data_IF_997944884190
#
_entry.id   IF_997944884190
#
_cell.length_a   1.000
_cell.length_b   1.000
_cell.length_c   1.000
_cell.angle_alpha   90.00
_cell.angle_beta   90.00
_cell.angle_gamma   90.00
#
_symmetry.space_group_name_H-M   'P 1'
#
loop_
_entity.id
_entity.type
_entity.pdbx_description
1 polymer ?
#
# COMPACT_ATOMS: atom_id res chain seq x y z
N UNK A 1 -19.64 -30.66 17.02
CA UNK A 1 -18.21 -30.67 16.56
C UNK A 1 -18.78 -29.71 14.89
N UNK A 2 -17.87 -28.54 15.02
CA UNK A 2 -18.30 -27.74 13.93
C UNK A 2 -18.64 -26.02 14.31
N UNK A 3 -17.39 -25.31 13.92
CA UNK A 3 -17.09 -24.18 14.27
C UNK A 3 -17.55 -23.53 13.21
N UNK A 4 -18.94 -23.09 12.60
CA UNK A 4 -19.32 -22.20 11.42
C UNK A 4 -18.02 -21.14 11.03
N UNK A 5 -17.07 -21.46 10.62
CA UNK A 5 -16.44 -19.92 9.71
C UNK A 5 -17.21 -19.58 8.77
N UNK A 6 -17.70 -18.27 9.45
CA UNK A 6 -18.89 -17.08 8.15
C UNK A 6 -17.73 -16.54 7.32
N UNK A 7 -17.41 -16.73 6.07
CA UNK A 7 -16.91 -16.04 5.43
C UNK A 7 -17.13 -14.66 5.44
N UNK A 8 -16.74 -13.47 6.28
CA UNK A 8 -16.74 -12.43 6.32
C UNK A 8 -16.80 -11.79 4.72
N UNK A 9 -17.50 -11.32 4.18
CA UNK A 9 -17.72 -10.94 3.12
C UNK A 9 -16.85 -9.24 2.89
N UNK A 10 -15.45 -9.87 2.60
CA UNK A 10 -14.70 -8.75 1.93
C UNK A 10 -15.50 -8.36 0.05
N UNK A 11 -16.27 -7.20 0.82
CA UNK A 11 -16.76 -6.68 -0.31
C UNK A 11 -15.86 -6.37 -1.92
N UNK A 12 -16.96 -6.90 -2.95
CA UNK A 12 -16.01 -6.93 -3.59
C UNK A 12 -16.03 -5.17 -4.23
N UNK A 13 -14.52 -4.99 -4.14
CA UNK A 13 -13.96 -3.46 -4.73
C UNK A 13 -14.40 -3.70 -5.82
N UNK A 14 -14.83 -2.44 -6.67
CA UNK A 14 -15.06 -2.77 -8.09
C UNK A 14 -13.41 -2.87 -8.67
N UNK A 15 -13.16 -3.60 -9.34
CA UNK A 15 -11.68 -4.24 -9.93
C UNK A 15 -11.53 -3.30 -10.69
N UNK A 16 -11.30 -2.02 -10.50
CA UNK A 16 -10.72 -0.80 -11.12
C UNK A 16 -9.05 -1.25 -11.16
N UNK A 17 -8.76 -1.49 -11.96
CA UNK A 17 -6.98 -1.47 -11.66
C UNK A 17 -6.47 -0.88 -10.89
N UNK A 18 -6.62 -0.80 -9.70
CA UNK A 18 -5.56 0.48 -8.61
C UNK A 18 -3.82 -0.21 -8.53
N UNK A 19 -3.38 0.82 -8.65
CA UNK A 19 -1.90 0.34 -8.63
C UNK A 19 -1.68 1.09 -7.05
N UNK A 20 -1.02 0.54 -6.48
CA UNK A 20 0.08 0.65 -5.18
C UNK A 20 1.09 1.46 -5.15
N UNK A 21 1.02 2.39 -4.40
CA UNK A 21 2.08 3.41 -4.28
C UNK A 21 3.12 3.67 -3.07
N UNK A 22 3.61 3.98 -2.60
CA UNK A 22 4.43 4.37 -1.60
C UNK A 22 4.87 5.44 -1.66
N UNK A 23 4.34 6.70 -0.69
CA UNK A 23 4.80 8.38 -1.16
C UNK A 23 5.46 8.17 0.59
N UNK A 24 6.39 9.07 -0.12
CA UNK A 24 7.33 9.87 0.71
C UNK A 24 6.69 10.96 1.39
N UNK A 25 5.95 11.46 2.71
CA UNK A 25 6.14 12.24 3.16
C UNK A 25 6.72 13.27 3.92
N UNK A 26 6.69 14.42 3.76
CA UNK A 26 7.92 15.57 4.06
C UNK A 26 8.31 15.44 5.80
N UNK A 27 7.14 14.83 6.23
CA UNK A 27 7.49 14.22 7.62
C UNK A 27 8.50 12.91 7.60
N UNK A 28 9.00 12.11 6.58
CA UNK A 28 9.80 10.91 6.64
C UNK A 28 9.15 9.77 6.84
N UNK A 29 7.38 10.43 6.99
CA UNK A 29 6.88 9.05 6.94
C UNK A 29 6.22 8.51 5.57
N UNK A 30 6.20 7.08 5.63
CA UNK A 30 6.09 6.46 4.09
C UNK A 30 4.17 6.25 3.98
N UNK A 31 3.55 6.57 3.29
CA UNK A 31 2.33 6.70 2.94
C UNK A 31 1.73 5.29 2.01
N UNK A 32 0.98 4.39 2.17
CA UNK A 32 0.41 3.65 1.05
C UNK A 32 -0.91 4.17 0.45
N UNK A 33 -1.01 4.40 -0.92
CA UNK A 33 -1.85 5.06 -1.58
C UNK A 33 -2.22 3.71 -2.40
N UNK A 34 -3.60 3.65 -2.72
CA UNK A 34 -4.24 3.44 -4.36
C UNK A 34 -4.11 4.43 -4.93
N UNK A 35 -3.83 4.27 -6.47
CA UNK A 35 -4.23 4.93 -7.66
C UNK A 35 -5.06 4.38 -8.52
N UNK A 36 -5.93 5.02 -9.25
CA UNK A 36 -6.57 4.53 -10.70
C UNK A 36 -5.55 4.57 -11.43
N UNK A 37 -5.24 3.28 -12.52
CA UNK A 37 -4.42 3.17 -13.72
C UNK A 37 -4.27 4.27 -14.28
N UNK A 38 -3.13 4.56 -14.85
CA UNK A 38 -2.53 5.74 -15.26
C UNK A 38 -2.43 6.85 -14.45
N UNK A 39 -2.80 7.02 -13.21
CA UNK A 39 -2.35 8.04 -12.21
C UNK A 39 -1.21 7.99 -11.51
N UNK A 40 -0.56 8.72 -11.34
CA UNK A 40 1.14 8.71 -10.13
C UNK A 40 0.81 9.84 -9.06
N UNK A 41 1.71 9.48 -8.44
CA UNK A 41 2.06 10.22 -6.97
C UNK A 41 2.62 11.78 -7.35
N UNK A 42 1.80 13.14 -7.35
CA UNK A 42 2.17 14.62 -8.25
C UNK A 42 2.93 14.65 -7.37
N UNK A 43 3.04 14.56 -6.26
CA UNK A 43 4.24 15.35 -5.31
C UNK A 43 5.13 13.87 -4.17
N UNK A 44 6.37 14.62 -4.49
CA UNK A 44 7.25 13.54 -3.42
C UNK A 44 7.90 12.51 -4.27
N UNK A 45 9.06 12.12 -3.97
CA UNK A 45 9.66 10.32 -3.54
C UNK A 45 8.78 9.52 -3.32
N UNK A 46 8.22 8.54 -4.48
CA UNK A 46 7.66 7.71 -4.48
C UNK A 46 8.35 6.32 -5.14
N UNK A 47 7.61 4.98 -4.95
CA UNK A 47 7.82 3.92 -4.85
C UNK A 47 6.65 3.02 -5.60
N UNK A 48 6.74 2.47 -6.66
CA UNK A 48 5.51 1.77 -7.39
C UNK A 48 5.76 2.06 -9.14
N UNK A 49 4.75 1.43 -9.75
CA UNK A 49 3.46 0.60 -9.13
C UNK A 49 3.60 -0.40 -8.58
N UNK A 50 2.61 -0.97 -7.75
CA UNK A 50 2.52 -2.01 -7.17
C UNK A 50 1.45 -2.64 -7.88
N UNK A 51 1.11 -4.40 -7.91
CA UNK A 51 -0.17 -4.75 -8.16
C UNK A 51 -0.99 -5.00 -6.87
N UNK A 52 -0.83 -5.27 -6.05
CA UNK A 52 -0.87 -5.59 -4.76
C UNK A 52 -0.72 -4.68 -3.44
N UNK A 53 -1.51 -4.37 -2.75
CA UNK A 53 -1.40 -3.87 -1.24
C UNK A 53 -0.14 -4.43 -0.32
N UNK A 54 -0.57 -5.76 -0.67
CA UNK A 54 0.41 -6.80 0.57
C UNK A 54 2.52 -6.42 -0.18
N UNK A 55 2.38 -6.53 -1.52
CA UNK A 55 3.60 -6.09 -1.82
C UNK A 55 4.00 -4.68 -1.86
N UNK A 56 3.24 -3.77 -1.72
CA UNK A 56 3.56 -2.11 -1.19
C UNK A 56 4.11 -2.07 0.41
N UNK A 57 3.30 -3.20 1.12
CA UNK A 57 3.49 -3.30 2.71
C UNK A 57 4.96 -4.16 2.64
N UNK A 58 5.21 -5.23 2.23
CA UNK A 58 6.61 -5.93 2.13
C UNK A 58 7.68 -4.46 1.65
N UNK A 59 7.53 -4.08 0.33
CA UNK A 59 8.44 -2.52 -0.06
C UNK A 59 8.49 -1.83 1.10
N UNK A 60 7.46 -1.61 1.45
CA UNK A 60 7.90 -0.49 2.66
C UNK A 60 8.45 -0.65 4.01
N UNK A 61 8.32 -1.84 4.09
CA UNK A 61 9.24 -2.38 5.31
C UNK A 61 10.80 -2.35 5.09
N UNK A 62 11.03 -2.91 4.01
CA UNK A 62 12.14 -3.04 2.93
C UNK A 62 12.28 -1.05 3.16
N UNK A 63 12.16 -0.29 2.80
CA UNK A 63 12.55 1.12 2.66
C UNK A 63 12.68 1.40 3.90
N UNK A 64 11.74 1.22 5.19
CA UNK A 64 11.79 1.55 6.66
C UNK A 64 13.60 0.90 7.05
N UNK A 65 13.61 -0.20 6.97
CA UNK A 65 15.22 -1.25 7.09
C UNK A 65 16.33 -0.13 6.22
N UNK A 66 16.51 0.20 5.31
CA UNK A 66 16.61 1.10 4.83
C UNK A 66 17.38 2.26 4.92
N UNK A 67 16.33 3.15 6.25
CA UNK A 67 16.81 4.34 6.78
C UNK A 67 15.63 5.49 6.07
N UNK A 68 15.03 4.97 5.13
CA UNK A 68 13.87 5.63 3.67
C UNK A 68 12.40 6.10 4.38
N UNK A 69 11.74 5.43 4.79
CA UNK A 69 10.90 5.69 5.63
C UNK A 69 11.40 5.35 6.89
N UNK A 70 10.45 6.55 7.80
CA UNK A 70 10.36 6.16 9.34
C UNK A 70 9.03 5.38 9.86
N UNK A 71 9.76 4.18 10.35
CA UNK A 71 8.41 4.12 11.25
C UNK A 71 7.84 4.64 11.73
N UNK A 72 6.13 4.13 12.13
CA UNK A 72 5.09 5.26 12.95
C UNK A 72 5.18 4.39 14.32
N UNK A 73 5.83 5.14 15.24
CA UNK A 73 5.58 4.77 16.72
C UNK A 73 4.67 4.86 16.94
#
# INVERSE_FOLDING_TARGET
MGKTLHPTPHTPHPASAQNWYIVQENTGICQIIALENGKTPVNGQYWGPFAERGEAIARRVGLIRAGKCQPIV
#
